data_IF_425379715363
#
_entry.id   IF_425379715363
#
_cell.length_a   1.000
_cell.length_b   1.000
_cell.length_c   1.000
_cell.angle_alpha   90.00
_cell.angle_beta   90.00
_cell.angle_gamma   90.00
#
_symmetry.space_group_name_H-M   'P 1'
#
loop_
_entity.id
_entity.type
_entity.pdbx_description
1 polymer ?
#
# COMPACT_ATOMS: atom_id res chain seq x y z
N UNK A 1 -7.45 -33.41 30.56
CA UNK A 1 -7.67 -33.12 30.26
C UNK A 1 -7.39 -32.20 29.80
N UNK A 2 -7.69 -31.81 29.77
CA UNK A 2 -7.34 -31.43 29.39
C UNK A 2 -6.99 -30.84 28.77
N UNK A 3 -6.66 -30.12 28.76
CA UNK A 3 -6.14 -30.22 28.26
C UNK A 3 -5.57 -29.96 27.13
N UNK A 4 -5.44 -30.15 27.07
CA UNK A 4 -5.24 -30.00 26.24
C UNK A 4 -5.81 -29.35 24.93
N UNK A 5 -6.98 -28.96 25.16
CA UNK A 5 -7.80 -28.09 24.21
C UNK A 5 -7.18 -26.71 23.82
N UNK A 6 -6.17 -26.07 24.84
CA UNK A 6 -5.53 -25.36 24.52
C UNK A 6 -4.73 -25.19 23.42
N UNK A 7 -4.05 -26.17 23.10
CA UNK A 7 -3.04 -26.22 22.34
C UNK A 7 -3.70 -25.64 20.87
N UNK A 8 -5.09 -26.52 20.53
CA UNK A 8 -5.30 -25.44 19.40
C UNK A 8 -5.19 -24.11 19.18
N UNK A 9 -5.31 -23.44 20.19
CA UNK A 9 -5.56 -21.69 19.94
C UNK A 9 -4.44 -21.19 19.88
N UNK A 10 -3.46 -22.23 20.28
CA UNK A 10 -1.77 -21.91 19.69
C UNK A 10 -1.67 -21.54 18.86
N UNK A 11 -1.99 -22.83 17.81
CA UNK A 11 -1.46 -22.91 16.79
C UNK A 11 -2.09 -21.84 16.12
N UNK A 12 -3.11 -21.31 16.23
CA UNK A 12 -3.42 -20.19 15.48
C UNK A 12 -2.85 -18.66 15.61
N UNK A 13 -2.07 -18.80 16.82
CA UNK A 13 -1.39 -17.51 16.80
C UNK A 13 -0.58 -16.78 15.78
N UNK A 14 0.51 -17.32 15.44
CA UNK A 14 1.25 -17.27 14.78
C UNK A 14 0.17 -16.42 13.66
N UNK A 15 -0.50 -17.29 13.16
CA UNK A 15 -1.37 -16.76 11.85
C UNK A 15 -1.88 -15.34 12.03
N UNK A 16 -2.20 -15.08 13.24
CA UNK A 16 -3.10 -13.91 13.46
C UNK A 16 -2.00 -12.52 13.81
N UNK A 17 -0.81 -12.86 14.16
CA UNK A 17 0.40 -11.88 14.59
C UNK A 17 0.33 -11.29 12.97
N UNK A 18 0.58 -12.49 11.99
CA UNK A 18 0.60 -11.47 10.49
C UNK A 18 -0.63 -10.81 10.10
N UNK A 19 -1.26 -11.11 10.54
CA UNK A 19 -2.83 -10.20 9.79
C UNK A 19 -3.19 -8.98 10.92
N UNK A 20 -2.60 -9.12 11.81
CA UNK A 20 -2.44 -7.83 13.15
C UNK A 20 -1.26 -6.94 12.89
N UNK A 21 -0.39 -7.66 11.33
CA UNK A 21 0.20 -6.34 11.64
C UNK A 21 -0.13 -5.72 9.98
N UNK A 22 -0.83 -6.67 9.29
CA UNK A 22 -1.22 -5.81 8.25
C UNK A 22 -2.73 -4.83 8.98
N UNK A 23 -3.43 -5.21 9.49
CA UNK A 23 -4.06 -4.10 10.24
C UNK A 23 -3.61 -3.17 10.87
N UNK A 24 -2.35 -3.04 10.93
CA UNK A 24 -1.72 -2.01 11.74
C UNK A 24 -1.67 -1.13 10.27
N UNK A 25 -0.95 -1.05 9.29
CA UNK A 25 -0.85 -0.55 8.27
C UNK A 25 -1.76 0.56 7.86
N UNK A 26 -1.60 2.14 8.14
CA UNK A 26 -2.86 2.59 8.07
C UNK A 26 -2.79 3.40 6.27
N UNK A 27 -1.75 2.64 5.83
CA UNK A 27 -1.83 3.29 4.31
C UNK A 27 -3.04 2.84 3.26
N UNK A 28 -3.24 3.64 2.56
CA UNK A 28 -4.18 3.15 1.38
C UNK A 28 -4.01 2.81 0.79
N UNK A 29 -4.88 2.02 -0.16
CA UNK A 29 -4.46 0.51 -1.14
C UNK A 29 -5.46 1.54 -2.42
N UNK A 30 -4.51 1.64 -3.52
CA UNK A 30 -4.85 2.35 -4.93
C UNK A 30 -4.85 1.00 -5.93
N UNK A 31 -4.73 1.79 -7.22
CA UNK A 31 -4.49 1.58 -8.49
C UNK A 31 -3.93 2.31 -9.41
N UNK A 32 -2.69 2.05 -9.97
CA UNK A 32 -2.02 2.73 -10.40
C UNK A 32 -2.54 3.33 -11.93
N UNK A 33 -3.91 4.75 -11.85
CA UNK A 33 -4.48 4.89 -13.29
C UNK A 33 -3.00 5.28 -14.33
N UNK A 34 -1.96 5.56 -14.05
CA UNK A 34 -1.07 6.05 -15.78
C UNK A 34 -0.16 6.37 -14.81
N UNK A 35 1.50 6.30 -15.49
CA UNK A 35 2.63 6.76 -14.85
C UNK A 35 3.27 7.57 -15.89
N UNK A 36 3.83 8.12 -16.19
CA UNK A 36 5.03 8.83 -16.98
C UNK A 36 6.28 8.46 -16.68
N UNK A 37 7.20 7.73 -17.38
CA UNK A 37 8.51 7.07 -16.71
C UNK A 37 9.34 8.37 -16.97
N UNK A 38 9.05 8.60 -18.20
CA UNK A 38 10.67 10.35 -17.98
C UNK A 38 10.29 11.36 -17.90
N UNK A 39 8.50 11.68 -17.65
CA UNK A 39 8.88 12.95 -16.63
C UNK A 39 9.03 12.46 -15.14
N UNK A 40 8.63 11.09 -14.56
CA UNK A 40 8.38 10.76 -12.86
C UNK A 40 7.20 11.21 -12.15
N UNK A 41 6.32 11.35 -12.79
CA UNK A 41 5.31 11.42 -12.18
C UNK A 41 4.09 10.86 -12.93
N UNK A 42 2.92 10.73 -11.66
CA UNK A 42 1.74 10.10 -12.46
C UNK A 42 0.50 10.24 -11.41
N UNK A 43 -0.59 9.18 -11.57
CA UNK A 43 -1.61 9.52 -10.55
C UNK A 43 -2.07 7.69 -10.17
N UNK A 44 -2.40 7.73 -8.98
CA UNK A 44 -3.06 6.43 -8.53
C UNK A 44 -4.40 6.79 -7.68
N UNK A 45 -5.13 5.98 -8.70
CA UNK A 45 -6.90 5.80 -8.04
C UNK A 45 -7.39 5.25 -7.25
N UNK A 46 -7.76 5.96 -6.24
CA UNK A 46 -8.17 5.22 -4.52
C UNK A 46 -9.61 4.61 -4.94
N UNK A 47 -9.89 3.90 -3.69
CA UNK A 47 -11.26 3.52 -3.89
C UNK A 47 -12.28 4.09 -4.37
N UNK A 48 -12.14 5.09 -3.58
CA UNK A 48 -13.39 6.20 -3.69
C UNK A 48 -13.77 6.49 -5.22
N UNK A 49 -12.55 6.63 -6.25
CA UNK A 49 -12.59 7.06 -7.12
C UNK A 49 -11.56 8.52 -7.46
N UNK A 50 -11.27 8.78 -6.34
CA UNK A 50 -10.62 9.93 -6.44
C UNK A 50 -9.12 10.00 -6.91
N UNK A 51 -8.67 10.59 -7.76
CA UNK A 51 -6.79 10.01 -8.32
C UNK A 51 -6.23 11.16 -7.56
N UNK A 52 -5.16 10.42 -6.95
CA UNK A 52 -3.93 11.24 -6.07
C UNK A 52 -2.77 11.15 -6.97
N UNK A 53 -1.84 12.41 -6.60
CA UNK A 53 -1.07 12.40 -7.39
C UNK A 53 0.38 11.34 -7.25
N UNK A 54 1.32 11.46 -7.72
CA UNK A 54 2.48 10.23 -7.21
C UNK A 54 3.66 10.93 -8.04
N UNK A 55 4.67 11.29 -6.99
CA UNK A 55 5.67 11.41 -7.68
C UNK A 55 6.92 10.38 -7.68
N UNK A 56 7.64 9.93 -8.44
CA UNK A 56 8.72 8.97 -8.47
C UNK A 56 9.25 9.09 -6.66
N UNK A 57 10.03 10.05 -6.20
CA UNK A 57 10.52 10.10 -5.63
C UNK A 57 9.66 9.31 -3.79
N UNK A 58 8.46 9.20 -4.16
CA UNK A 58 7.52 8.79 -3.37
C UNK A 58 7.98 7.62 -2.85
N UNK A 59 8.03 6.98 -4.28
CA UNK A 59 7.89 5.21 -4.92
C UNK A 59 9.25 4.63 -3.91
N UNK A 60 8.95 3.59 -3.26
CA UNK A 60 10.09 2.89 -2.43
C UNK A 60 10.46 1.59 -2.92
N UNK A 61 11.22 1.38 -2.65
CA UNK A 61 12.06 0.58 -3.98
C UNK A 61 13.62 0.64 -4.33
N UNK A 62 14.36 -0.30 -4.78
CA UNK A 62 15.79 -0.51 -5.50
C UNK A 62 15.87 -0.04 -6.78
N UNK A 63 16.20 0.48 -7.08
CA UNK A 63 16.71 0.55 -8.53
C UNK A 63 15.50 2.11 -9.27
N UNK A 64 14.84 1.51 -10.36
CA UNK A 64 14.16 2.19 -10.85
C UNK A 64 12.82 2.57 -10.15
N UNK A 65 12.60 3.78 -9.64
CA UNK A 65 11.08 4.06 -9.00
C UNK A 65 10.13 4.58 -10.25
N UNK A 66 9.71 3.53 -10.51
CA UNK A 66 8.98 3.52 -11.79
C UNK A 66 7.22 2.59 -11.11
N UNK A 67 6.41 3.37 -11.99
CA UNK A 67 4.76 2.09 -11.59
C UNK A 67 4.53 1.77 -13.15
N UNK A 68 3.21 1.06 -13.01
CA UNK A 68 2.57 0.30 -14.77
C UNK A 68 1.65 0.35 -13.87
N UNK A 69 0.58 1.18 -15.49
CA UNK A 69 -0.99 0.86 -15.26
C UNK A 69 -1.35 0.03 -15.02
N UNK A 70 -2.50 -0.11 -13.83
CA UNK A 70 -2.72 -1.10 -12.96
C UNK A 70 -2.18 -2.03 -11.97
N UNK A 71 -1.47 -1.56 -11.94
CA UNK A 71 -0.66 -2.12 -10.64
C UNK A 71 -1.52 -1.44 -9.00
N UNK A 72 -1.64 -2.19 -8.34
CA UNK A 72 -1.99 -2.35 -6.82
C UNK A 72 -0.87 -1.30 -5.91
N UNK A 73 -1.39 -0.92 -5.27
CA UNK A 73 -0.08 0.00 -4.70
C UNK A 73 -1.06 0.31 -3.17
N UNK A 74 0.22 0.48 -2.57
CA UNK A 74 -0.03 1.13 -0.98
C UNK A 74 0.78 2.31 -1.02
N UNK A 75 -0.01 3.07 -0.10
CA UNK A 75 0.48 4.52 0.20
C UNK A 75 0.10 5.59 0.88
N UNK A 76 0.38 6.35 2.15
CA UNK A 76 -0.09 7.66 2.49
C UNK A 76 -0.30 8.79 1.52
N UNK A 77 -1.63 9.11 2.16
CA UNK A 77 -2.16 10.40 1.74
C UNK A 77 -1.42 11.61 2.29
N UNK A 78 -1.35 12.33 1.38
CA UNK A 78 -1.10 13.91 2.10
C UNK A 78 -1.49 15.08 1.00
N UNK A 79 -2.02 15.89 2.05
CA UNK A 79 -2.89 16.60 1.24
C UNK A 79 -2.17 18.36 1.22
N UNK A 80 -2.14 18.93 0.37
CA UNK A 80 -2.04 19.85 0.37
C UNK A 80 -2.18 21.15 -0.59
N UNK A 81 -2.06 22.32 -0.76
CA UNK A 81 -2.39 23.37 -1.52
C UNK A 81 -2.81 22.50 -3.34
N UNK A 82 -2.24 21.67 -3.58
CA UNK A 82 -2.64 21.48 -4.52
C UNK A 82 -3.38 19.81 -4.94
N UNK A 83 -4.09 19.40 -3.57
CA UNK A 83 -4.71 18.57 -3.42
C UNK A 83 -4.16 17.62 -3.09
N UNK A 84 -4.67 15.79 -3.37
CA UNK A 84 -4.02 14.82 -2.68
C UNK A 84 -2.44 14.46 -3.31
N UNK A 85 -1.65 13.76 -2.65
CA UNK A 85 -0.58 13.35 -3.24
C UNK A 85 -0.31 12.01 -2.12
N UNK A 86 0.42 11.71 -3.24
CA UNK A 86 0.85 9.77 -2.25
C UNK A 86 2.66 10.00 -1.74
N UNK A 87 2.17 9.62 -0.95
CA UNK A 87 3.79 9.27 -0.41
C UNK A 87 4.03 7.91 0.23
N UNK A 88 5.24 7.52 -0.23
CA UNK A 88 5.58 6.09 1.25
C UNK A 88 4.85 5.14 -0.33
N UNK A 89 4.95 5.10 -1.25
CA UNK A 89 4.20 4.15 -2.15
C UNK A 89 5.10 2.85 -2.31
N UNK A 90 4.00 1.43 -2.11
CA UNK A 90 4.71 0.76 -2.14
C UNK A 90 3.84 -0.52 -3.24
N UNK A 91 4.60 -1.18 -4.16
CA UNK A 91 3.73 -1.96 -5.40
C UNK A 91 3.62 -3.50 -4.11
N UNK A 92 2.42 -3.64 -4.56
CA UNK A 92 1.86 -4.48 -3.40
C UNK A 92 1.37 -5.59 -4.56
N UNK A 93 1.19 -5.76 -5.90
CA UNK A 93 0.94 -6.55 -7.24
C UNK A 93 2.01 -7.21 -8.07
#
# INVERSE_FOLDING_TARGET
MLLIATLAVNVLTPQLVNLAEVENDDREIGEVKWFNVNKGYGFITRDSGEDVFVHFRAIRGRGHRTLAEGQKVRYHIIENERGLQADDVTVIT
#
